data_IF_450656590700
#
_entry.id   IF_450656590700
#
_cell.length_a   1.000
_cell.length_b   1.000
_cell.length_c   1.000
_cell.angle_alpha   90.00
_cell.angle_beta   90.00
_cell.angle_gamma   90.00
#
_symmetry.space_group_name_H-M   'P 1'
#
loop_
_entity.id
_entity.type
_entity.pdbx_description
1 polymer ?
#
# COMPACT_ATOMS: atom_id res chain seq x y z
N UNK A 1 -2.74 0.16 35.49
CA UNK A 1 -1.05 1.23 34.58
C UNK A 1 -1.86 2.19 34.14
N UNK A 2 -1.48 3.54 34.06
CA UNK A 2 -1.90 5.01 34.10
C UNK A 2 -1.68 5.12 32.89
N UNK A 3 -2.65 5.28 31.84
CA UNK A 3 -2.80 5.41 30.78
C UNK A 3 -2.31 7.06 29.71
N UNK A 4 -2.71 7.94 30.86
CA UNK A 4 -2.98 9.46 30.82
C UNK A 4 -1.89 9.72 31.59
N UNK A 5 -0.48 10.20 31.74
CA UNK A 5 0.63 10.90 32.86
C UNK A 5 0.70 11.76 31.37
N UNK A 6 0.65 12.87 31.37
CA UNK A 6 1.33 14.04 30.39
C UNK A 6 2.79 14.69 30.74
N UNK A 7 3.55 14.26 30.39
CA UNK A 7 5.11 14.94 30.76
C UNK A 7 5.08 16.41 30.26
N UNK A 8 4.94 17.57 31.01
CA UNK A 8 4.83 19.14 30.61
C UNK A 8 6.22 19.11 29.60
N UNK A 9 6.31 19.69 28.76
CA UNK A 9 7.82 20.14 27.67
C UNK A 9 7.12 21.42 27.81
N UNK A 10 7.80 22.61 28.65
CA UNK A 10 8.02 23.76 28.65
C UNK A 10 8.97 24.17 27.35
N UNK A 11 7.52 25.32 26.73
CA UNK A 11 8.23 25.59 25.24
C UNK A 11 8.38 27.29 25.70
N UNK A 12 9.89 27.57 25.43
CA UNK A 12 10.25 28.76 25.94
C UNK A 12 10.14 29.37 23.91
N UNK A 13 9.08 30.60 24.29
CA UNK A 13 9.15 31.76 23.15
C UNK A 13 9.80 32.74 23.32
N UNK A 14 10.83 32.99 21.95
CA UNK A 14 11.20 34.53 21.47
C UNK A 14 11.20 34.65 20.40
N UNK A 15 10.36 35.51 20.12
CA UNK A 15 10.08 36.59 19.29
C UNK A 15 10.98 37.58 19.01
N UNK A 16 11.23 37.91 17.55
CA UNK A 16 11.81 39.14 17.44
C UNK A 16 11.40 39.74 16.54
N UNK A 17 10.85 41.07 16.40
CA UNK A 17 10.62 41.80 15.33
C UNK A 17 11.32 42.30 14.41
N UNK A 18 10.92 42.05 12.86
CA UNK A 18 12.56 43.26 11.87
C UNK A 18 11.56 44.00 11.53
N UNK A 19 11.80 45.43 11.34
CA UNK A 19 11.60 46.44 10.40
C UNK A 19 11.17 46.73 9.38
N UNK A 20 10.42 47.37 9.41
CA UNK A 20 10.10 48.35 7.98
C UNK A 20 11.34 48.28 7.32
N UNK A 21 11.35 48.17 6.14
CA UNK A 21 12.24 49.65 4.94
C UNK A 21 11.33 49.89 3.42
N UNK A 22 10.91 51.31 3.56
CA UNK A 22 10.39 51.84 2.29
C UNK A 22 11.15 51.71 0.42
N UNK A 23 10.17 52.37 -0.13
CA UNK A 23 10.82 52.70 -1.07
C UNK A 23 10.22 51.99 -2.11
N UNK A 24 9.91 52.68 -3.65
CA UNK A 24 9.69 53.80 -4.15
C UNK A 24 8.37 53.45 -5.54
N UNK A 25 7.78 54.88 -5.79
CA UNK A 25 7.37 54.96 -7.20
C UNK A 25 7.95 54.51 -8.13
N UNK A 26 7.20 53.40 -9.69
CA UNK A 26 6.72 54.20 -10.63
C UNK A 26 6.16 53.81 -11.50
N UNK A 27 5.90 55.01 -11.85
CA UNK A 27 4.57 55.28 -12.70
C UNK A 27 4.39 54.50 -13.99
N UNK A 28 3.11 53.77 -14.56
CA UNK A 28 3.17 53.40 -16.02
C UNK A 28 1.42 53.39 -16.18
N UNK A 29 1.13 53.90 -16.99
CA UNK A 29 -0.01 54.77 -17.66
C UNK A 29 -0.83 53.74 -18.21
N UNK A 30 -1.81 52.88 -17.64
CA UNK A 30 -2.02 51.41 -19.15
C UNK A 30 -4.02 52.15 -18.91
N UNK A 31 -4.40 52.24 -20.30
CA UNK A 31 -5.58 52.31 -20.51
C UNK A 31 -6.73 51.24 -20.16
N UNK A 32 -7.66 51.95 -19.48
CA UNK A 32 -9.16 51.90 -19.36
C UNK A 32 -10.01 51.02 -20.42
N UNK A 33 -10.15 49.34 -19.91
CA UNK A 33 -11.05 49.39 -21.08
C UNK A 33 -12.15 48.47 -19.72
N UNK A 34 -13.06 48.44 -19.36
CA UNK A 34 -14.58 47.74 -19.29
C UNK A 34 -14.41 46.35 -18.39
N UNK A 35 -14.70 46.69 -17.23
CA UNK A 35 -16.01 46.96 -16.59
C UNK A 35 -16.51 45.97 -16.72
N UNK A 36 -17.28 44.73 -16.46
CA UNK A 36 -18.24 43.17 -16.70
C UNK A 36 -18.14 42.23 -15.15
N UNK A 37 -16.78 42.21 -14.80
CA UNK A 37 -16.97 40.50 -14.21
C UNK A 37 -16.30 40.95 -12.86
N UNK A 38 -16.64 42.29 -11.95
CA UNK A 38 -16.53 42.73 -10.39
C UNK A 38 -17.54 42.58 -9.54
N UNK A 39 -19.07 42.16 -9.74
CA UNK A 39 -20.07 42.15 -9.41
C UNK A 39 -20.45 40.33 -8.53
N UNK A 40 -19.73 39.74 -8.94
CA UNK A 40 -20.10 38.15 -8.58
C UNK A 40 -18.85 37.74 -7.81
N UNK A 41 -17.29 38.37 -7.47
CA UNK A 41 -16.76 38.09 -6.80
C UNK A 41 -16.61 38.36 -4.90
N UNK A 42 -17.32 39.65 -5.16
CA UNK A 42 -17.64 40.25 -4.23
C UNK A 42 -18.96 39.33 -3.35
N UNK A 43 -19.92 38.39 -3.48
CA UNK A 43 -20.22 37.72 -2.56
C UNK A 43 -19.88 36.56 -2.65
N UNK A 44 -18.66 35.59 -2.91
CA UNK A 44 -17.99 34.65 -2.54
C UNK A 44 -17.43 35.26 -1.73
N UNK A 45 -16.67 36.26 -1.16
CA UNK A 45 -15.72 36.48 0.22
C UNK A 45 -16.84 37.39 1.24
N UNK A 46 -17.74 37.51 0.93
CA UNK A 46 -19.10 37.71 2.21
C UNK A 46 -19.58 36.74 3.23
N UNK A 47 -19.17 35.70 2.44
CA UNK A 47 -19.74 34.29 3.21
C UNK A 47 -18.51 34.05 3.75
N UNK A 48 -17.52 34.58 3.96
CA UNK A 48 -16.47 33.69 5.27
C UNK A 48 -16.16 34.42 6.69
N UNK A 49 -17.45 35.57 6.70
CA UNK A 49 -17.32 36.61 8.27
C UNK A 49 -18.75 35.59 8.60
N UNK A 50 -19.45 35.12 9.04
CA UNK A 50 -20.05 34.28 9.42
C UNK A 50 -19.49 33.92 10.94
N UNK A 51 -19.51 34.65 12.41
CA UNK A 51 -18.90 33.95 13.32
C UNK A 51 -18.74 32.56 13.50
N UNK A 52 -18.08 31.78 13.85
CA UNK A 52 -18.33 30.13 14.24
C UNK A 52 -19.34 29.89 14.45
N UNK A 53 -20.30 29.16 14.25
CA UNK A 53 -21.63 28.60 15.24
C UNK A 53 -21.31 28.55 16.45
N UNK A 54 -22.01 29.42 17.47
CA UNK A 54 -21.68 28.90 18.81
C UNK A 54 -22.34 27.60 18.94
N UNK A 55 -20.98 26.61 19.65
CA UNK A 55 -21.83 25.25 19.75
C UNK A 55 -22.41 25.35 21.31
N UNK A 56 -23.70 25.16 21.16
CA UNK A 56 -24.70 25.25 22.53
C UNK A 56 -24.23 24.54 23.67
N UNK A 57 -24.03 23.08 23.03
CA UNK A 57 -23.98 22.04 24.19
C UNK A 57 -22.45 22.54 24.97
N UNK A 58 -21.86 23.53 24.71
CA UNK A 58 -20.41 24.04 25.85
C UNK A 58 -20.77 25.53 26.50
N UNK A 59 -21.96 25.37 26.35
CA UNK A 59 -22.63 26.45 27.01
C UNK A 59 -23.90 25.72 28.49
N UNK A 60 -23.43 24.48 28.30
CA UNK A 60 -24.80 24.08 29.45
C UNK A 60 -23.20 24.11 30.74
N UNK A 61 -24.21 24.26 31.75
CA UNK A 61 -23.89 23.77 32.93
C UNK A 61 -23.38 22.40 33.28
N UNK A 62 -22.75 22.14 33.74
CA UNK A 62 -21.62 20.90 34.11
C UNK A 62 -22.38 19.80 34.18
N UNK A 63 -24.03 19.49 35.38
CA UNK A 63 -24.26 19.21 35.56
C UNK A 63 -25.81 18.39 34.70
N UNK A 64 -26.10 19.42 33.36
CA UNK A 64 -26.57 18.92 32.10
C UNK A 64 -25.81 17.97 31.78
N UNK A 65 -24.53 18.38 31.23
CA UNK A 65 -24.02 17.66 30.42
C UNK A 65 -23.63 16.14 31.10
N UNK A 66 -23.33 16.28 31.89
CA UNK A 66 -23.14 15.03 33.11
C UNK A 66 -24.52 14.23 33.24
N UNK A 67 -25.63 14.60 33.59
CA UNK A 67 -27.17 14.02 32.99
C UNK A 67 -27.70 13.46 31.64
N UNK A 68 -26.86 14.49 30.69
CA UNK A 68 -26.88 14.49 29.22
C UNK A 68 -26.30 12.31 28.96
N UNK A 69 -25.04 12.42 29.78
CA UNK A 69 -24.26 11.52 29.59
C UNK A 69 -24.64 10.32 30.24
N UNK A 70 -25.66 10.01 31.22
CA UNK A 70 -26.53 9.18 31.83
C UNK A 70 -27.55 8.83 31.03
N UNK A 71 -28.21 8.69 29.87
CA UNK A 71 -29.17 8.62 29.09
C UNK A 71 -28.19 7.91 27.76
N UNK A 72 -26.90 8.05 27.42
CA UNK A 72 -25.89 7.57 26.34
C UNK A 72 -25.33 6.12 26.88
N UNK A 73 -25.99 5.08 25.96
CA UNK A 73 -25.19 4.03 25.94
C UNK A 73 -23.22 3.99 26.08
N UNK A 74 -22.55 3.05 26.60
CA UNK A 74 -21.64 3.20 26.85
C UNK A 74 -20.64 3.81 25.90
N UNK A 75 -20.79 3.37 24.52
CA UNK A 75 -20.14 3.76 23.14
C UNK A 75 -20.35 5.07 23.13
N UNK A 76 -21.38 5.31 23.35
CA UNK A 76 -22.28 6.88 23.04
C UNK A 76 -21.66 7.80 23.77
N UNK A 77 -21.41 7.32 25.50
CA UNK A 77 -20.86 7.90 26.12
C UNK A 77 -19.77 8.27 26.24
N UNK A 78 -18.27 7.60 25.26
CA UNK A 78 -17.12 7.17 25.06
C UNK A 78 -17.03 8.62 24.25
N UNK A 79 -17.60 8.49 22.92
CA UNK A 79 -18.07 9.19 22.02
C UNK A 79 -18.17 10.71 21.89
N UNK A 80 -19.02 11.03 22.88
CA UNK A 80 -19.62 12.34 23.31
C UNK A 80 -18.18 12.75 24.55
N UNK A 81 -18.02 11.66 25.38
CA UNK A 81 -16.65 12.17 25.90
C UNK A 81 -15.18 12.94 25.16
N UNK A 82 -15.25 12.60 23.91
CA UNK A 82 -14.11 12.85 22.98
C UNK A 82 -14.53 13.87 22.04
N UNK A 83 -15.57 14.26 22.06
CA UNK A 83 -16.27 15.58 20.98
C UNK A 83 -15.73 16.50 21.00
N UNK A 84 -15.40 17.02 22.46
CA UNK A 84 -14.61 18.10 22.85
C UNK A 84 -13.61 18.20 24.16
N UNK A 85 -12.86 18.98 24.61
CA UNK A 85 -11.87 18.70 25.36
C UNK A 85 -12.86 19.18 26.73
N UNK A 86 -13.78 20.26 26.52
CA UNK A 86 -14.62 20.28 27.53
C UNK A 86 -15.56 19.53 28.18
N UNK A 87 -15.97 19.12 27.30
CA UNK A 87 -17.10 17.85 27.00
C UNK A 87 -15.89 16.70 28.48
N UNK A 88 -14.67 16.61 27.75
CA UNK A 88 -14.10 15.75 28.20
C UNK A 88 -13.74 15.60 29.93
N UNK A 89 -13.35 17.13 29.99
CA UNK A 89 -13.37 17.34 31.42
C UNK A 89 -14.49 17.14 32.60
N UNK A 90 -15.75 18.06 31.76
CA UNK A 90 -16.68 17.85 32.83
C UNK A 90 -17.68 16.26 33.05
N UNK A 91 -16.64 14.88 31.95
CA UNK A 91 -17.26 13.93 32.12
C UNK A 91 -15.98 13.41 33.25
N UNK A 92 -14.71 13.80 32.75
CA UNK A 92 -13.66 12.84 33.44
C UNK A 92 -13.66 11.89 32.65
N UNK A 93 -12.49 11.07 32.93
CA UNK A 93 -11.78 9.96 32.30
C UNK A 93 -11.99 8.58 32.29
N UNK A 94 -13.11 8.61 33.54
CA UNK A 94 -13.97 7.30 34.01
C UNK A 94 -14.90 6.59 32.36
N UNK A 95 -15.37 7.23 32.33
CA UNK A 95 -16.48 7.30 30.98
C UNK A 95 -15.65 6.56 29.90
N UNK A 96 -14.33 7.28 29.28
CA UNK A 96 -13.87 6.55 28.31
C UNK A 96 -12.71 5.42 29.25
N UNK A 97 -12.16 5.63 29.91
CA UNK A 97 -11.50 4.57 30.95
C UNK A 97 -12.54 3.35 31.22
N UNK A 98 -13.69 3.24 31.48
CA UNK A 98 -14.39 2.28 31.68
C UNK A 98 -15.07 1.49 30.66
N UNK A 99 -15.34 2.72 28.98
CA UNK A 99 -15.80 1.78 28.66
C UNK A 99 -14.66 1.07 27.62
N UNK A 100 -13.11 1.00 27.37
CA UNK A 100 -11.79 0.64 26.88
C UNK A 100 -11.70 -0.88 27.98
N UNK A 101 -12.07 -0.68 29.16
CA UNK A 101 -11.70 -1.44 30.09
C UNK A 101 -12.70 -2.18 30.46
N UNK A 102 -14.13 -2.38 30.18
CA UNK A 102 -15.23 -3.36 29.82
C UNK A 102 -14.73 -4.79 29.04
N UNK A 103 -14.26 -4.46 28.40
CA UNK A 103 -13.86 -5.76 27.90
C UNK A 103 -12.60 -5.94 28.05
N UNK A 104 -12.11 -7.91 28.62
CA UNK A 104 -11.56 -8.55 29.01
C UNK A 104 -10.94 -8.56 28.32
N UNK A 105 -10.96 -8.87 26.94
CA UNK A 105 -10.24 -9.30 25.95
C UNK A 105 -9.34 -8.02 25.11
N UNK A 106 -7.88 -8.27 24.99
CA UNK A 106 -7.08 -7.17 24.63
C UNK A 106 -7.57 -6.87 23.23
N UNK A 107 -7.95 -7.91 22.53
CA UNK A 107 -8.35 -7.50 20.79
C UNK A 107 -9.54 -6.64 21.05
N UNK A 108 -11.04 -6.71 21.50
CA UNK A 108 -11.92 -6.14 21.74
C UNK A 108 -11.70 -4.62 22.00
N UNK A 109 -10.84 -4.65 23.66
CA UNK A 109 -10.73 -3.47 23.35
C UNK A 109 -9.61 -2.60 22.95
N UNK A 110 -8.35 -3.16 21.71
CA UNK A 110 -7.70 -2.12 20.95
C UNK A 110 -8.56 -1.86 19.37
N UNK A 111 -9.98 -2.88 19.63
CA UNK A 111 -11.22 -3.07 18.22
C UNK A 111 -11.67 -1.56 18.78
N UNK A 112 -11.99 -0.93 20.40
CA UNK A 112 -12.81 -0.07 20.52
C UNK A 112 -12.36 1.14 20.67
N UNK A 113 -10.58 1.12 20.79
CA UNK A 113 -9.59 2.08 21.00
C UNK A 113 -9.68 2.86 19.53
N UNK A 114 -9.53 1.87 18.74
CA UNK A 114 -9.27 1.87 17.16
C UNK A 114 -10.95 2.83 16.44
N UNK A 115 -11.91 2.40 16.92
CA UNK A 115 -13.30 2.63 16.46
C UNK A 115 -13.29 4.42 16.88
N UNK A 116 -12.56 4.17 18.44
CA UNK A 116 -13.73 5.65 19.01
C UNK A 116 -12.28 6.62 18.77
N UNK A 117 -11.57 6.16 19.38
CA UNK A 117 -10.32 7.10 20.07
C UNK A 117 -9.50 7.66 18.74
N UNK A 118 -9.21 6.32 17.71
CA UNK A 118 -8.15 7.16 16.70
C UNK A 118 -9.00 8.09 15.83
N UNK A 119 -10.77 7.90 15.48
CA UNK A 119 -11.23 8.43 14.99
C UNK A 119 -11.29 10.34 15.77
N UNK A 120 -11.04 9.95 17.04
CA UNK A 120 -11.21 11.61 17.63
C UNK A 120 -9.60 12.08 17.27
N UNK A 121 -8.79 12.05 17.10
CA UNK A 121 -7.03 12.48 16.98
C UNK A 121 -6.75 12.51 15.53
N UNK A 122 -7.59 13.68 14.73
CA UNK A 122 -6.50 14.03 13.49
C UNK A 122 -5.08 14.19 13.83
N UNK A 123 -4.09 13.54 13.11
CA UNK A 123 -2.98 13.85 13.21
C UNK A 123 -2.02 12.69 14.02
N UNK A 124 -3.06 11.96 15.15
CA UNK A 124 -2.31 10.74 15.64
C UNK A 124 -2.93 9.56 15.02
N UNK A 125 -2.00 8.41 15.07
CA UNK A 125 -2.77 6.80 15.00
C UNK A 125 -2.43 6.03 16.40
N UNK A 126 -3.30 5.07 16.35
CA UNK A 126 -2.85 4.04 17.13
C UNK A 126 -2.25 2.67 16.85
N UNK A 127 -1.16 2.46 17.51
CA UNK A 127 0.00 1.25 17.26
C UNK A 127 -0.39 0.10 18.31
N UNK A 128 -1.50 -0.69 17.16
CA UNK A 128 -1.48 -1.89 17.97
C UNK A 128 -0.58 -2.95 18.38
N UNK A 129 0.69 -2.66 18.23
CA UNK A 129 1.91 -3.29 18.67
C UNK A 129 2.53 -3.14 20.05
N UNK A 130 2.48 -1.95 20.65
CA UNK A 130 3.08 -1.01 22.03
C UNK A 130 1.80 -0.35 22.41
N UNK A 131 0.50 -0.36 21.91
CA UNK A 131 -0.42 -0.21 22.24
C UNK A 131 -0.17 1.11 22.65
N UNK A 132 0.15 2.27 22.17
CA UNK A 132 0.40 4.20 21.70
C UNK A 132 -0.15 4.19 20.73
N UNK A 133 -0.87 5.78 20.68
CA UNK A 133 -0.93 6.84 20.37
C UNK A 133 0.35 7.51 19.84
N UNK A 134 0.73 7.56 18.20
CA UNK A 134 1.78 8.26 17.61
C UNK A 134 1.33 8.86 17.14
N UNK A 135 1.87 10.50 16.63
CA UNK A 135 2.23 11.56 15.81
C UNK A 135 2.53 11.18 14.59
N UNK A 136 1.89 11.60 13.37
CA UNK A 136 2.28 11.31 12.36
C UNK A 136 2.08 12.70 12.05
N UNK A 137 2.68 13.23 10.10
CA UNK A 137 2.66 13.83 9.85
C UNK A 137 2.92 13.80 8.30
N UNK A 138 2.67 14.05 7.55
CA UNK A 138 1.97 14.08 5.82
C UNK A 138 3.04 13.49 5.26
N UNK A 139 4.70 14.11 5.28
CA UNK A 139 5.94 13.60 5.44
C UNK A 139 6.19 12.16 6.17
N UNK A 140 5.71 11.91 7.14
CA UNK A 140 5.70 10.52 7.19
C UNK A 140 5.28 8.91 6.49
N UNK A 141 5.46 9.57 4.93
CA UNK A 141 4.82 8.12 4.05
C UNK A 141 6.05 7.36 3.57
N UNK A 142 6.07 6.65 2.68
CA UNK A 142 6.68 5.39 2.01
C UNK A 142 8.51 5.91 1.97
N UNK A 143 8.33 7.03 1.32
CA UNK A 143 9.71 8.00 0.56
C UNK A 143 9.94 8.53 1.69
N UNK A 144 9.45 9.11 2.99
CA UNK A 144 10.78 9.96 4.30
C UNK A 144 11.92 9.24 4.31
N UNK A 145 12.97 10.25 4.38
CA UNK A 145 13.92 9.66 4.49
C UNK A 145 13.73 9.88 5.98
N UNK A 146 14.68 8.47 6.43
CA UNK A 146 14.28 7.74 8.27
C UNK A 146 15.33 8.93 8.57
N UNK A 147 14.64 10.00 8.99
CA UNK A 147 15.29 11.71 9.87
C UNK A 147 14.51 11.33 10.95
N UNK A 148 15.51 10.13 12.16
CA UNK A 148 14.83 10.34 13.58
C UNK A 148 14.82 9.17 14.23
N UNK A 149 15.24 9.34 15.56
CA UNK A 149 15.05 7.90 16.12
C UNK A 149 14.35 6.65 15.98
N UNK A 150 14.61 5.57 14.99
CA UNK A 150 13.65 4.82 14.58
C UNK A 150 12.87 4.13 15.57
N UNK A 151 11.44 3.97 15.73
CA UNK A 151 10.37 4.14 16.88
C UNK A 151 10.53 2.04 16.71
N UNK A 152 10.74 1.20 17.41
CA UNK A 152 11.32 0.07 17.61
C UNK A 152 9.61 -0.28 17.06
N UNK A 153 8.97 -0.73 17.52
CA UNK A 153 7.39 -0.63 16.85
C UNK A 153 7.39 -0.46 15.24
N UNK A 154 7.54 0.08 14.91
CA UNK A 154 7.64 0.67 13.54
C UNK A 154 8.25 -0.67 11.98
N UNK A 155 9.68 -0.90 13.27
CA UNK A 155 10.09 -2.07 12.70
C UNK A 155 9.72 -3.39 12.67
N UNK A 156 9.30 -3.77 13.73
CA UNK A 156 8.61 -5.06 14.37
C UNK A 156 7.39 -5.71 13.35
N UNK A 157 6.64 -4.93 12.72
CA UNK A 157 5.46 -5.21 12.04
C UNK A 157 5.84 -5.41 10.56
N UNK A 158 7.18 -5.93 10.34
CA UNK A 158 7.54 -6.28 8.69
C UNK A 158 7.51 -4.98 7.72
N UNK A 159 8.33 -5.06 7.10
CA UNK A 159 8.25 -3.86 5.61
C UNK A 159 8.54 -4.35 4.62
N UNK A 160 8.09 -3.52 3.68
CA UNK A 160 8.22 -4.25 2.01
C UNK A 160 9.45 -2.85 1.71
N UNK A 161 10.71 -3.38 1.56
CA UNK A 161 11.87 -2.22 0.76
C UNK A 161 11.17 -2.63 -0.76
N UNK A 162 11.24 -1.14 -1.62
CA UNK A 162 11.36 -0.62 -2.66
C UNK A 162 12.80 -0.50 -3.25
N UNK A 163 13.95 0.38 -2.58
CA UNK A 163 14.71 1.55 -2.88
C UNK A 163 15.29 1.93 -1.79
N UNK A 164 16.38 2.30 -1.66
CA UNK A 164 17.28 2.97 -0.51
C UNK A 164 16.39 4.06 -0.24
N UNK A 165 15.29 4.94 -1.02
CA UNK A 165 14.38 6.12 -0.16
C UNK A 165 13.09 5.57 -0.11
N UNK A 166 12.69 4.38 -0.58
CA UNK A 166 10.84 3.42 -0.29
C UNK A 166 11.24 2.83 0.66
N UNK A 167 10.57 2.75 1.51
CA UNK A 167 9.91 1.94 2.49
C UNK A 167 8.46 1.66 2.65
N UNK A 168 7.56 0.59 2.42
CA UNK A 168 6.48 0.29 2.64
C UNK A 168 6.72 -0.01 4.28
N UNK A 169 5.97 0.21 5.15
CA UNK A 169 5.72 -0.32 6.62
C UNK A 169 4.25 -0.28 7.32
N UNK A 170 3.88 -0.92 7.82
CA UNK A 170 2.46 -1.27 7.97
C UNK A 170 1.26 0.15 8.57
N UNK A 171 2.14 0.66 9.32
CA UNK A 171 1.84 2.21 9.61
C UNK A 171 1.34 2.98 8.71
N UNK A 172 2.12 2.95 7.51
CA UNK A 172 1.99 3.49 5.83
C UNK A 172 0.83 3.38 5.81
N UNK A 173 0.43 2.06 5.76
CA UNK A 173 -0.91 1.52 4.88
C UNK A 173 -2.01 1.76 6.08
N UNK A 174 -1.93 1.61 7.17
CA UNK A 174 -3.04 2.32 8.54
C UNK A 174 -3.49 3.60 7.87
N UNK A 175 -2.54 4.66 8.23
CA UNK A 175 -2.53 5.69 7.71
C UNK A 175 -3.42 6.34 6.73
N UNK A 176 -3.26 5.46 5.41
CA UNK A 176 -3.86 5.69 3.98
C UNK A 176 -5.30 4.94 4.48
N UNK A 177 -5.32 4.14 4.78
CA UNK A 177 -6.90 3.77 5.24
C UNK A 177 -7.74 4.45 6.04
N UNK A 178 -7.10 4.95 7.26
CA UNK A 178 -7.49 6.02 8.07
C UNK A 178 -8.00 7.47 7.44
N UNK A 179 -7.47 7.91 6.59
CA UNK A 179 -7.74 8.90 5.40
C UNK A 179 -8.60 8.44 4.61
N UNK A 180 -8.77 7.44 3.97
CA UNK A 180 -9.56 6.37 3.06
C UNK A 180 -11.24 6.75 4.47
N UNK A 181 -11.52 6.05 5.13
CA UNK A 181 -11.82 6.41 5.99
C UNK A 181 -12.83 7.48 6.40
N UNK A 182 -11.95 8.53 7.22
CA UNK A 182 -12.03 9.21 8.22
C UNK A 182 -11.87 10.53 7.45
N UNK A 183 -10.84 10.74 6.81
CA UNK A 183 -11.02 11.77 5.58
C UNK A 183 -9.45 12.28 5.92
N UNK A 184 -8.78 13.29 4.88
CA UNK A 184 -7.59 13.34 5.16
C UNK A 184 -6.33 14.14 6.10
N UNK A 185 -6.99 14.87 6.91
CA UNK A 185 -6.69 14.80 8.29
C UNK A 185 -6.53 13.30 9.04
N UNK A 186 -6.90 12.80 8.88
CA UNK A 186 -6.40 11.37 9.40
C UNK A 186 -5.47 10.22 8.78
N UNK A 187 -4.88 10.44 8.06
CA UNK A 187 -3.39 10.15 7.44
C UNK A 187 -2.91 10.87 6.16
N UNK A 188 -2.18 10.05 5.58
CA UNK A 188 -1.05 10.02 4.39
C UNK A 188 -2.14 9.93 3.14
N UNK A 189 -2.25 10.63 1.68
CA UNK A 189 -2.68 10.44 0.75
C UNK A 189 -2.57 9.23 -0.11
N UNK A 190 -3.18 8.53 -0.92
CA UNK A 190 -2.93 7.45 -1.60
C UNK A 190 -1.34 7.82 -2.79
N UNK A 191 -1.78 8.92 -3.60
CA UNK A 191 -0.51 9.87 -3.93
C UNK A 191 0.88 9.72 -3.68
N UNK A 192 0.81 9.46 -1.99
CA UNK A 192 2.63 9.50 -1.58
C UNK A 192 2.69 7.75 -1.63
N UNK A 193 1.83 6.76 -1.86
CA UNK A 193 2.40 5.28 -2.32
C UNK A 193 2.71 5.20 -3.86
N UNK A 194 2.52 6.34 -4.47
CA UNK A 194 3.25 6.45 -5.70
C UNK A 194 4.77 6.61 -6.14
N UNK A 195 5.31 5.71 -6.37
CA UNK A 195 6.77 5.49 -6.87
C UNK A 195 7.40 5.27 -8.09
N UNK A 196 8.50 6.07 -8.31
CA UNK A 196 9.32 5.35 -9.64
C UNK A 196 10.70 5.64 -9.52
N UNK A 197 11.22 4.62 -9.79
CA UNK A 197 12.48 4.25 -9.50
C UNK A 197 12.99 3.93 -10.47
N UNK A 198 14.74 4.47 -11.12
CA UNK A 198 15.22 4.16 -11.99
C UNK A 198 16.75 3.99 -11.56
N UNK A 199 17.62 2.65 -12.15
CA UNK A 199 18.53 2.55 -11.35
C UNK A 199 19.57 1.50 -12.64
N UNK A 200 20.72 1.09 -12.20
CA UNK A 200 21.16 0.05 -12.79
C UNK A 200 21.93 -0.63 -12.20
N UNK A 201 21.43 -2.20 -12.18
CA UNK A 201 21.97 -3.32 -11.46
C UNK A 201 22.98 -3.67 -12.24
N UNK A 202 23.56 -4.53 -11.23
CA UNK A 202 25.03 -5.60 -11.63
C UNK A 202 24.56 -7.20 -12.16
N UNK A 203 24.44 -7.32 -13.20
CA UNK A 203 24.11 -8.67 -13.84
C UNK A 203 24.97 -9.03 -14.34
N UNK A 204 26.27 -10.47 -13.40
CA UNK A 204 27.33 -10.76 -14.04
C UNK A 204 28.47 -9.62 -14.80
N UNK A 205 28.46 -8.66 -13.45
CA UNK A 205 29.78 -7.39 -13.70
C UNK A 205 28.71 -6.44 -14.70
N UNK A 206 28.03 -6.51 -15.63
CA UNK A 206 27.73 -6.29 -16.56
C UNK A 206 25.86 -4.86 -15.41
N UNK A 207 26.58 -3.93 -15.85
CA UNK A 207 25.38 -2.64 -15.76
C UNK A 207 24.36 -3.11 -16.55
N UNK A 208 22.73 -3.56 -16.27
CA UNK A 208 21.79 -3.41 -16.50
C UNK A 208 20.53 -2.33 -16.44
N UNK A 209 19.85 -1.43 -17.08
CA UNK A 209 19.02 -0.42 -16.52
C UNK A 209 17.74 -1.23 -16.03
N UNK A 210 17.38 -0.95 -15.02
CA UNK A 210 16.05 -0.98 -13.78
C UNK A 210 15.14 0.00 -14.18
N UNK A 211 13.95 -0.71 -13.94
CA UNK A 211 12.73 0.34 -13.57
C UNK A 211 11.70 0.16 -12.45
N UNK A 212 11.38 0.48 -11.44
CA UNK A 212 10.59 0.09 -10.35
C UNK A 212 8.99 1.72 -10.97
N UNK A 213 8.15 0.73 -10.61
CA UNK A 213 6.66 1.58 -10.35
C UNK A 213 5.87 1.28 -9.55
N UNK A 214 5.58 1.64 -8.34
CA UNK A 214 4.49 1.47 -7.59
C UNK A 214 3.47 2.41 -7.57
N UNK A 215 2.19 1.74 -7.97
CA UNK A 215 0.87 2.82 -7.03
C UNK A 215 0.17 1.81 -6.60
N UNK A 216 -0.97 2.29 -5.73
CA UNK A 216 -1.73 2.09 -4.37
C UNK A 216 -3.03 2.58 -4.96
N UNK A 217 -3.87 1.75 -4.43
CA UNK A 217 -5.45 1.66 -4.03
C UNK A 217 -6.22 1.06 -3.81
N UNK A 218 -7.12 1.90 -3.01
CA UNK A 218 -8.42 1.17 -1.88
C UNK A 218 -9.41 0.78 -2.44
N UNK A 219 -10.22 -0.36 -2.62
CA UNK A 219 -10.78 -1.10 -3.30
C UNK A 219 -11.80 -2.10 -2.30
N UNK A 220 -13.31 -1.18 -1.80
CA UNK A 220 -14.08 -2.23 -1.00
C UNK A 220 -13.33 -2.27 0.58
N UNK A 221 -12.47 -1.42 0.61
CA UNK A 221 -12.04 -1.33 2.14
C UNK A 221 -10.52 -1.57 2.79
N UNK A 222 -10.14 -2.40 1.03
CA UNK A 222 -8.71 -3.51 1.13
C UNK A 222 -7.79 -2.41 0.36
N UNK A 223 -6.45 -2.33 1.24
CA UNK A 223 -5.66 -1.26 0.37
C UNK A 223 -4.61 -2.63 -0.67
N UNK A 224 -4.41 -2.03 -1.72
CA UNK A 224 -4.38 -2.73 -2.52
C UNK A 224 -2.84 -2.22 -3.71
N UNK A 225 -1.66 -2.52 -3.90
CA UNK A 225 -0.57 -2.52 -4.13
C UNK A 225 0.29 -2.85 -4.97
N UNK A 226 0.25 -2.35 -6.12
CA UNK A 226 0.67 -2.86 -7.77
C UNK A 226 2.17 -2.24 -7.83
N UNK A 227 2.75 -3.78 -8.14
CA UNK A 227 4.26 -3.06 -8.09
C UNK A 227 4.71 -4.03 -9.70
N UNK A 228 5.51 -2.97 -10.47
CA UNK A 228 6.48 -3.12 -11.72
C UNK A 228 7.62 -3.23 -11.82
N UNK A 229 8.07 -4.03 -11.98
CA UNK A 229 9.61 -4.22 -12.14
C UNK A 229 9.71 -4.08 -13.40
N UNK A 230 10.74 -3.09 -14.08
CA UNK A 230 11.06 -3.87 -15.69
C UNK A 230 12.89 -3.85 -15.88
N UNK A 231 13.52 -4.75 -16.61
CA UNK A 231 14.46 -4.66 -16.69
C UNK A 231 15.20 -4.91 -18.40
N UNK A 232 16.29 -4.81 -18.46
CA UNK A 232 17.04 -4.79 -19.96
C UNK A 232 18.37 -5.74 -19.96
N UNK A 233 17.84 -7.14 -20.34
CA UNK A 233 19.43 -8.26 -20.09
C UNK A 233 19.59 -8.24 -21.62
N UNK A 234 21.24 -8.32 -21.33
CA UNK A 234 21.51 -8.53 -22.68
C UNK A 234 21.52 -10.49 -22.89
N UNK A 235 21.52 -10.34 -24.24
CA UNK A 235 21.17 -11.58 -24.97
C UNK A 235 22.36 -13.13 -24.26
N UNK A 236 23.36 -13.20 -23.80
CA UNK A 236 24.43 -13.84 -23.60
C UNK A 236 23.74 -14.34 -22.20
N UNK A 237 23.42 -13.27 -20.97
CA UNK A 237 22.64 -13.60 -19.47
C UNK A 237 21.70 -14.42 -19.99
N UNK A 238 20.49 -14.58 -20.77
CA UNK A 238 19.65 -15.47 -20.91
C UNK A 238 19.95 -16.64 -21.19
N UNK A 239 21.38 -16.92 -21.49
CA UNK A 239 21.82 -18.62 -21.67
C UNK A 239 22.59 -18.72 -20.52
N UNK A 240 22.89 -18.45 -19.73
CA UNK A 240 23.24 -18.44 -18.29
C UNK A 240 22.46 -19.07 -17.66
N UNK A 241 22.92 -20.22 -16.96
CA UNK A 241 22.56 -21.14 -16.12
C UNK A 241 21.98 -20.68 -14.57
N UNK A 242 23.27 -20.00 -14.34
CA UNK A 242 23.02 -19.29 -13.21
C UNK A 242 22.29 -17.31 -13.37
N UNK A 243 21.86 -17.48 -14.06
CA UNK A 243 20.84 -16.21 -14.31
C UNK A 243 20.01 -15.67 -13.01
N UNK A 244 19.17 -17.31 -12.70
CA UNK A 244 18.16 -16.88 -11.95
C UNK A 244 19.12 -16.65 -10.35
N UNK A 245 19.97 -17.33 -10.15
CA UNK A 245 20.92 -16.62 -8.94
C UNK A 245 21.87 -15.18 -9.02
N UNK A 246 21.87 -14.74 -10.01
CA UNK A 246 21.97 -13.31 -10.11
C UNK A 246 21.01 -12.53 -10.42
N UNK A 247 20.14 -12.67 -10.58
CA UNK A 247 18.82 -11.96 -10.92
C UNK A 247 17.61 -11.69 -9.51
N UNK A 248 17.72 -12.74 -8.77
CA UNK A 248 17.02 -12.57 -7.80
C UNK A 248 17.05 -11.97 -6.79
N UNK A 249 18.52 -11.58 -6.52
CA UNK A 249 18.61 -10.51 -5.38
C UNK A 249 18.63 -9.38 -5.79
N UNK A 250 18.31 -8.89 -7.24
CA UNK A 250 18.18 -7.69 -8.13
C UNK A 250 16.96 -7.05 -7.82
N UNK A 251 15.74 -8.13 -7.84
CA UNK A 251 14.36 -7.90 -7.81
C UNK A 251 13.99 -7.40 -6.06
N UNK A 252 13.26 -6.57 -6.28
CA UNK A 252 12.96 -5.64 -4.79
C UNK A 252 12.12 -6.50 -3.73
N UNK A 253 12.26 -5.88 -2.61
CA UNK A 253 11.65 -7.05 -1.74
C UNK A 253 10.32 -6.76 -2.05
N UNK A 254 9.70 -5.66 -2.01
CA UNK A 254 7.77 -4.97 -2.98
C UNK A 254 7.54 -5.86 -3.70
N UNK A 255 8.14 -6.34 -4.50
CA UNK A 255 8.07 -7.44 -5.69
C UNK A 255 7.89 -8.48 -5.22
N UNK A 256 8.95 -9.26 -4.67
CA UNK A 256 9.17 -10.66 -4.19
C UNK A 256 9.10 -11.04 -3.05
N UNK A 257 8.83 -10.04 -2.26
CA UNK A 257 8.87 -10.54 -0.51
C UNK A 257 8.03 -11.29 0.09
N UNK A 258 7.91 -12.54 0.60
CA UNK A 258 6.73 -13.22 1.09
C UNK A 258 7.65 -13.85 2.45
N UNK A 259 6.92 -13.55 3.37
CA UNK A 259 7.56 -13.80 4.66
C UNK A 259 7.42 -15.35 4.98
N UNK A 260 6.88 -16.30 4.54
CA UNK A 260 7.38 -17.70 4.36
C UNK A 260 8.11 -18.17 3.39
N UNK A 261 8.98 -17.80 2.90
CA UNK A 261 9.76 -17.62 1.64
C UNK A 261 10.43 -17.05 0.91
N UNK A 262 12.08 -17.46 1.04
CA UNK A 262 13.11 -17.32 0.68
C UNK A 262 13.22 -16.66 -1.14
N UNK A 263 12.12 -17.59 -1.70
CA UNK A 263 12.11 -17.82 -2.86
C UNK A 263 10.75 -17.00 -3.48
N UNK A 264 10.31 -16.16 -2.96
CA UNK A 264 9.06 -15.24 -2.58
C UNK A 264 7.72 -16.19 -2.80
N UNK A 265 6.98 -15.18 -3.58
CA UNK A 265 5.77 -15.70 -4.11
C UNK A 265 5.79 -17.09 -4.73
N UNK A 266 4.75 -18.34 -4.84
CA UNK A 266 4.67 -19.13 -5.08
C UNK A 266 4.68 -19.31 -6.50
N UNK A 267 5.81 -20.07 -7.35
CA UNK A 267 5.84 -20.03 -9.02
C UNK A 267 6.23 -18.89 -9.19
N UNK A 268 6.63 -17.90 -8.86
CA UNK A 268 7.37 -16.33 -9.49
C UNK A 268 8.58 -17.12 -10.13
N UNK A 269 9.27 -17.52 -9.33
CA UNK A 269 10.77 -17.57 -9.33
C UNK A 269 10.75 -18.58 -10.50
N UNK A 270 10.34 -19.65 -10.70
CA UNK A 270 10.28 -20.49 -11.48
C UNK A 270 9.70 -20.36 -12.74
N UNK A 271 8.88 -19.16 -13.06
CA UNK A 271 8.27 -18.54 -14.31
C UNK A 271 9.03 -17.75 -14.73
N UNK A 272 9.72 -16.98 -14.09
CA UNK A 272 10.92 -15.84 -14.00
C UNK A 272 11.86 -16.94 -14.93
N UNK A 273 12.24 -17.89 -14.47
CA UNK A 273 13.27 -18.92 -15.44
C UNK A 273 12.66 -19.10 -16.60
N UNK A 274 11.85 -19.58 -16.69
CA UNK A 274 10.57 -20.21 -17.82
C UNK A 274 10.73 -18.90 -18.72
N UNK A 275 10.35 -17.98 -18.50
CA UNK A 275 10.05 -16.97 -19.56
C UNK A 275 11.82 -16.41 -19.97
N UNK A 276 12.46 -15.97 -18.91
CA UNK A 276 14.01 -15.44 -19.70
C UNK A 276 14.54 -17.14 -20.73
N UNK A 277 15.17 -18.14 -19.68
CA UNK A 277 15.72 -18.95 -20.78
C UNK A 277 15.06 -19.74 -21.87
N UNK A 278 13.73 -19.81 -21.90
CA UNK A 278 12.48 -21.11 -22.39
C UNK A 278 11.97 -20.14 -23.15
N UNK A 279 11.76 -19.01 -23.27
CA UNK A 279 11.04 -17.83 -24.05
C UNK A 279 9.45 -18.46 -23.74
N UNK A 280 9.07 -18.72 -22.56
CA UNK A 280 7.58 -19.21 -22.35
C UNK A 280 6.82 -17.71 -21.87
N UNK A 281 5.39 -17.76 -22.79
CA UNK A 281 4.93 -17.06 -22.28
C UNK A 281 3.13 -17.39 -21.42
N UNK A 282 3.11 -16.17 -19.98
CA UNK A 282 1.87 -16.38 -19.53
C UNK A 282 0.61 -15.62 -20.06
N UNK A 283 0.01 -16.28 -20.84
CA UNK A 283 -0.92 -15.44 -21.24
C UNK A 283 -2.11 -14.89 -19.97
N UNK A 284 -2.35 -15.42 -18.75
CA UNK A 284 -3.16 -15.34 -17.99
C UNK A 284 -2.39 -14.79 -16.46
N UNK A 285 -2.19 -13.78 -15.69
CA UNK A 285 -2.16 -13.64 -14.34
C UNK A 285 -2.59 -14.71 -13.72
N UNK A 286 -0.70 -15.42 -12.96
CA UNK A 286 -1.40 -16.01 -11.88
C UNK A 286 -1.32 -15.70 -10.13
N UNK A 287 -1.90 -16.57 -9.54
CA UNK A 287 -1.46 -16.20 -7.75
C UNK A 287 -0.40 -16.92 -7.03
N UNK A 288 0.02 -16.22 -5.83
CA UNK A 288 0.47 -17.27 -4.84
C UNK A 288 -0.37 -17.89 -4.01
N UNK A 289 -0.14 -19.06 -3.97
CA UNK A 289 -0.95 -19.95 -3.23
C UNK A 289 -1.00 -19.67 -1.89
N UNK A 290 -0.01 -18.98 -1.31
CA UNK A 290 0.46 -18.55 0.33
C UNK A 290 0.05 -17.48 0.38
N UNK A 291 -0.35 -15.95 -0.09
CA UNK A 291 -0.79 -14.96 0.05
C UNK A 291 -1.45 -14.11 -0.99
N UNK A 292 -2.49 -13.68 -0.22
CA UNK A 292 -3.44 -12.47 -1.16
C UNK A 292 -2.29 -11.68 -2.57
N UNK A 293 -1.87 -12.42 -3.40
CA UNK A 293 -0.98 -11.38 -4.57
C UNK A 293 -0.91 -12.68 -5.92
N UNK A 294 -1.79 -11.41 -6.68
CA UNK A 294 -1.56 -11.90 -8.30
C UNK A 294 0.27 -11.60 -8.56
N UNK A 295 0.26 -12.19 -9.61
CA UNK A 295 1.39 -11.88 -10.64
C UNK A 295 1.75 -11.91 -11.92
N UNK A 296 2.30 -11.58 -12.62
CA UNK A 296 2.37 -11.58 -13.73
C UNK A 296 3.79 -11.24 -14.78
N UNK A 297 4.70 -11.96 -15.49
CA UNK A 297 5.37 -11.77 -16.51
C UNK A 297 5.50 -11.82 -17.83
N UNK A 298 6.35 -10.87 -18.23
CA UNK A 298 6.34 -10.75 -19.91
C UNK A 298 8.27 -10.44 -19.80
N UNK A 299 8.22 -10.98 -21.23
CA UNK A 299 9.31 -10.78 -21.85
C UNK A 299 9.79 -10.51 -23.27
N UNK A 300 10.60 -8.97 -23.37
CA UNK A 300 10.23 -8.88 -25.20
C UNK A 300 11.59 -8.59 -25.79
N UNK A 301 12.22 -9.68 -26.85
CA UNK A 301 13.54 -9.51 -27.64
C UNK A 301 13.30 -8.21 -28.15
N UNK A 302 14.06 -7.93 -28.07
CA UNK A 302 14.84 -6.77 -29.24
C UNK A 302 16.19 -7.10 -30.45
N UNK A 303 15.77 -7.47 -31.24
CA UNK A 303 16.96 -8.55 -32.36
C UNK A 303 17.64 -7.31 -33.02
N UNK A 304 16.85 -6.29 -32.91
CA UNK A 304 17.96 -5.00 -33.60
C UNK A 304 19.07 -4.18 -32.79
N UNK A 305 18.81 -4.58 -31.51
CA UNK A 305 19.96 -3.47 -30.68
C UNK A 305 21.06 -4.69 -30.86
N UNK A 306 21.91 -4.16 -31.10
CA UNK A 306 23.52 -4.69 -30.84
C UNK A 306 23.78 -5.57 -29.59
N UNK A 307 24.15 -6.75 -30.15
CA UNK A 307 24.72 -7.93 -29.51
C UNK A 307 23.03 -8.82 -28.44
N UNK A 308 21.49 -8.40 -29.17
CA UNK A 308 20.21 -8.27 -28.74
C UNK A 308 20.10 -8.34 -27.04
N UNK A 309 18.72 -8.24 -27.15
CA UNK A 309 18.54 -7.73 -25.62
C UNK A 309 17.06 -8.07 -25.26
N UNK A 310 16.85 -8.24 -23.98
CA UNK A 310 15.76 -8.84 -23.26
C UNK A 310 15.19 -8.36 -22.48
N UNK A 311 13.83 -6.93 -22.62
CA UNK A 311 12.85 -6.23 -21.58
C UNK A 311 12.23 -7.90 -20.62
N UNK A 312 12.53 -7.44 -19.49
CA UNK A 312 12.21 -8.96 -18.53
C UNK A 312 10.95 -7.55 -17.66
N UNK A 313 9.75 -8.04 -17.61
CA UNK A 313 8.89 -7.04 -16.83
C UNK A 313 8.30 -8.18 -15.69
N UNK A 314 8.32 -8.21 -14.66
CA UNK A 314 7.43 -8.66 -13.69
C UNK A 314 6.53 -7.39 -12.67
N UNK A 315 5.42 -8.11 -12.50
CA UNK A 315 4.13 -7.13 -12.26
C UNK A 315 3.60 -8.13 -11.18
N UNK A 316 3.28 -7.45 -9.95
CA UNK A 316 2.65 -7.85 -9.10
C UNK A 316 1.56 -6.73 -8.09
N UNK A 317 0.04 -7.24 -7.64
CA UNK A 317 -1.01 -6.67 -7.54
C UNK A 317 -0.95 -7.51 -6.12
N UNK A 318 -1.04 -6.48 -4.57
CA UNK A 318 -1.16 -7.60 -3.52
C UNK A 318 -2.40 -6.66 -2.48
N UNK A 319 -2.80 -7.75 -2.45
CA UNK A 319 -3.88 -7.07 -1.08
C UNK A 319 -3.11 -7.12 0.68
N UNK A 320 -2.82 -6.09 0.65
CA UNK A 320 -2.48 -5.87 2.08
C UNK A 320 -3.41 -6.01 3.18
N UNK A 321 -4.75 -6.23 2.82
CA UNK A 321 -5.95 -6.24 4.04
C UNK A 321 -6.35 -4.87 4.26
N UNK A 322 -7.21 -4.52 5.18
CA UNK A 322 -7.94 -3.68 5.83
C UNK A 322 -7.27 -2.56 6.41
N UNK A 323 -5.99 -2.89 7.18
CA UNK A 323 -4.52 -2.42 7.90
C UNK A 323 -5.82 -2.22 9.06
N UNK A 324 -6.10 -3.37 9.63
CA UNK A 324 -7.31 -2.48 11.05
C UNK A 324 -6.11 -2.95 12.18
N UNK A 325 -5.38 -4.15 12.04
CA UNK A 325 -4.52 -4.98 12.88
C UNK A 325 -3.29 -5.22 11.75
N UNK A 326 -2.17 -5.13 12.64
CA UNK A 326 -0.72 -5.63 11.91
C UNK A 326 -0.74 -7.09 12.05
N UNK A 327 -1.84 -7.83 12.84
CA UNK A 327 -1.72 -9.27 12.75
C UNK A 327 -2.44 -9.67 11.87
N UNK A 328 -3.15 -9.02 10.99
CA UNK A 328 -3.94 -9.76 9.55
C UNK A 328 -3.00 -10.51 8.61
N UNK A 329 -3.40 -11.39 8.52
CA UNK A 329 -3.05 -12.20 7.13
C UNK A 329 -2.82 -11.66 5.79
N UNK A 330 -3.29 -10.80 5.49
CA UNK A 330 -2.93 -10.35 4.43
C UNK A 330 -1.82 -9.20 4.61
N UNK A 331 -1.54 -8.33 5.81
CA UNK A 331 -0.16 -7.91 5.83
C UNK A 331 0.69 -8.75 6.06
N UNK A 332 0.73 -9.87 7.39
CA UNK A 332 1.41 -10.24 7.50
C UNK A 332 2.24 -12.01 6.84
N UNK A 333 1.42 -11.51 5.33
CA UNK A 333 2.14 -12.91 4.89
C UNK A 333 3.73 -12.38 3.75
N UNK A 334 3.27 -10.77 4.11
CA UNK A 334 4.20 -9.58 3.59
C UNK A 334 5.12 -9.56 4.19
N UNK A 335 6.42 -9.56 3.77
CA UNK A 335 8.01 -8.94 4.85
C UNK A 335 9.06 -9.76 4.64
N UNK A 336 10.06 -9.07 5.09
CA UNK A 336 11.36 -9.78 5.79
C UNK A 336 11.02 -11.03 6.01
N UNK A 337 11.82 -11.60 5.60
CA UNK A 337 11.82 -13.39 6.16
C UNK A 337 12.35 -12.94 7.56
N UNK A 338 11.80 -13.65 8.28
CA UNK A 338 12.61 -13.08 9.99
C UNK A 338 13.13 -14.71 10.20
N UNK A 339 14.38 -14.55 10.14
CA UNK A 339 15.45 -15.32 10.47
C UNK A 339 14.78 -16.67 10.82
N UNK A 340 15.37 -17.87 10.56
CA UNK A 340 15.51 -19.46 10.80
C UNK A 340 14.63 -19.42 12.22
N UNK A 341 13.82 -19.65 12.33
CA UNK A 341 12.35 -19.94 13.54
C UNK A 341 11.47 -19.67 13.46
N UNK A 342 10.84 -19.25 12.87
CA UNK A 342 9.12 -19.03 12.77
C UNK A 342 8.22 -19.93 12.47
N UNK A 343 8.42 -20.61 12.82
CA UNK A 343 7.59 -22.07 11.77
C UNK A 343 5.86 -22.18 11.68
N UNK A 344 5.46 -21.05 13.28
CA UNK A 344 4.00 -21.23 13.45
C UNK A 344 2.95 -20.19 12.65
N UNK A 345 3.92 -19.52 11.45
CA UNK A 345 2.50 -18.68 10.27
C UNK A 345 2.09 -19.36 9.03
N UNK A 346 2.37 -20.60 9.12
CA UNK A 346 2.14 -21.12 7.22
C UNK A 346 0.42 -21.69 7.31
N UNK A 347 0.26 -22.11 8.46
CA UNK A 347 -1.25 -22.77 8.35
C UNK A 347 -2.20 -21.80 8.01
N UNK A 348 -1.97 -21.27 8.91
CA UNK A 348 -3.38 -19.88 8.95
C UNK A 348 -3.32 -19.17 7.39
N UNK A 349 -2.28 -19.14 6.49
CA UNK A 349 -2.48 -18.52 5.42
C UNK A 349 -3.11 -18.99 4.22
N UNK A 350 -3.28 -20.57 4.52
CA UNK A 350 -3.23 -21.45 3.23
C UNK A 350 -5.52 -21.42 3.76
N UNK A 351 -5.96 -21.13 4.33
CA UNK A 351 -7.24 -21.32 4.80
C UNK A 351 -8.11 -19.98 4.14
N UNK A 352 -7.55 -18.74 4.38
CA UNK A 352 -7.53 -17.57 3.91
C UNK A 352 -7.95 -17.44 2.35
N UNK A 353 -6.74 -18.39 1.58
CA UNK A 353 -6.18 -17.94 -0.27
C UNK A 353 -7.53 -19.62 -0.82
N UNK A 354 -7.49 -20.47 0.09
CA UNK A 354 -8.28 -21.07 -0.30
C UNK A 354 -9.75 -20.89 -0.98
N UNK A 355 -9.77 -19.84 -2.31
CA UNK A 355 -10.96 -19.09 -2.93
C UNK A 355 -10.38 -18.51 -3.68
N UNK A 356 -9.39 -17.44 -3.55
CA UNK A 356 -8.60 -16.71 -4.42
C UNK A 356 -8.80 -17.29 -5.90
N UNK A 357 -9.46 -16.66 -7.10
CA UNK A 357 -9.10 -17.42 -8.29
C UNK A 357 -8.21 -15.97 -8.58
N UNK A 358 -7.34 -16.44 -9.44
CA UNK A 358 -6.03 -16.16 -10.12
C UNK A 358 -6.85 -14.93 -11.02
N UNK A 359 -5.87 -13.85 -10.54
CA UNK A 359 -6.46 -12.54 -11.80
C UNK A 359 -6.93 -11.42 -10.51
N UNK A 360 -7.96 -12.23 -9.38
CA UNK A 360 -8.76 -11.68 -8.60
C UNK A 360 -8.37 -9.96 -8.25
N UNK A 361 -7.25 -10.07 -7.16
CA UNK A 361 -6.40 -9.30 -6.64
C UNK A 361 -6.39 -8.15 -7.99
N UNK A 362 -5.73 -8.29 -8.84
CA UNK A 362 -5.33 -7.44 -10.45
C UNK A 362 -6.74 -6.98 -10.64
N UNK A 363 -7.69 -8.13 -10.85
CA UNK A 363 -8.98 -7.25 -11.41
C UNK A 363 -9.69 -6.14 -10.48
N UNK A 364 -9.70 -6.34 -8.79
CA UNK A 364 -9.74 -5.27 -7.71
C UNK A 364 -8.52 -3.98 -8.16
N UNK A 365 -8.26 -4.80 -8.83
CA UNK A 365 -6.98 -3.34 -8.95
C UNK A 365 -7.12 -1.90 -9.56
N UNK A 366 -7.59 -3.14 -10.86
CA UNK A 366 -7.83 -2.61 -12.54
C UNK A 366 -9.22 -2.25 -12.78
N UNK A 367 -10.41 -2.51 -11.30
CA UNK A 367 -11.80 -2.11 -11.79
C UNK A 367 -11.72 -0.78 -11.69
N UNK A 368 -12.70 -0.13 -12.30
CA UNK A 368 -12.77 1.38 -12.59
C UNK A 368 -13.67 2.34 -11.09
N UNK A 369 -14.17 1.11 -10.73
CA UNK A 369 -14.59 1.36 -8.61
C UNK A 369 -13.66 1.53 -7.96
N UNK A 370 -12.61 3.06 -8.36
CA UNK A 370 -12.47 3.51 -7.82
C UNK A 370 -13.21 4.64 -6.87
N UNK A 371 -12.97 4.34 -5.46
CA UNK A 371 -14.16 5.39 -4.72
C UNK A 371 -13.41 6.98 -4.55
N UNK A 372 -13.63 7.20 -6.03
CA UNK A 372 -13.41 8.52 -6.36
C UNK A 372 -14.80 9.37 -6.06
N UNK A 373 -15.28 9.59 -4.90
CA UNK A 373 -15.86 10.84 -4.22
C UNK A 373 -15.29 12.29 -4.27
N UNK A 374 -14.39 12.18 -5.13
CA UNK A 374 -13.92 13.64 -5.59
C UNK A 374 -13.73 13.50 -7.05
N UNK A 375 -14.45 13.92 -7.87
CA UNK A 375 -14.30 14.11 -9.54
C UNK A 375 -13.09 14.72 -9.65
N UNK A 376 -11.55 14.46 -9.61
CA UNK A 376 -10.31 15.19 -10.07
C UNK A 376 -10.85 15.07 -11.36
N UNK A 377 -10.33 16.55 -12.42
CA UNK A 377 -10.85 16.87 -13.83
C UNK A 377 -9.12 15.83 -14.11
N UNK A 378 -10.17 14.96 -15.55
CA UNK A 378 -9.03 13.78 -16.05
C UNK A 378 -7.95 14.84 -16.80
N UNK A 379 -7.00 14.57 -16.97
CA UNK A 379 -5.57 14.83 -17.41
C UNK A 379 -5.86 13.87 -18.25
N UNK A 380 -6.22 13.90 -19.37
CA UNK A 380 -5.75 13.00 -20.56
C UNK A 380 -3.78 12.59 -20.16
N UNK A 381 -3.73 11.63 -20.05
CA UNK A 381 -2.60 11.10 -20.27
C UNK A 381 -2.25 10.80 -21.60
N UNK A 382 -1.02 11.48 -21.86
CA UNK A 382 -0.45 11.56 -23.35
C UNK A 382 0.09 9.68 -23.83
N UNK A 383 -0.68 9.67 -24.52
CA UNK A 383 -0.45 8.32 -25.71
C UNK A 383 0.91 7.23 -25.66
N UNK A 384 0.63 6.61 -25.71
CA UNK A 384 1.64 5.36 -25.45
C UNK A 384 3.07 5.55 -25.98
N UNK A 385 3.50 6.33 -26.34
CA UNK A 385 5.21 6.47 -26.57
C UNK A 385 6.17 5.45 -26.09
N UNK A 386 6.90 4.86 -27.24
CA UNK A 386 7.80 3.87 -26.77
C UNK A 386 8.60 4.22 -25.38
N UNK A 387 8.56 3.25 -24.54
CA UNK A 387 9.45 3.84 -23.89
C UNK A 387 11.31 3.04 -23.73
N UNK A 388 10.89 2.74 -24.92
CA UNK A 388 12.47 2.31 -25.52
C UNK A 388 13.38 3.78 -25.37
N UNK A 389 12.56 5.00 -25.80
CA UNK A 389 12.96 6.26 -26.40
C UNK A 389 12.85 6.53 -24.87
N UNK A 390 12.30 6.67 -23.60
CA UNK A 390 12.73 7.62 -22.56
C UNK A 390 14.26 6.36 -21.93
N UNK A 391 14.96 5.68 -22.26
CA UNK A 391 15.81 5.05 -21.71
C UNK A 391 17.05 5.57 -22.23
N UNK A 392 16.87 5.79 -23.87
CA UNK A 392 18.50 6.07 -25.16
C UNK A 392 18.32 7.83 -25.26
N UNK A 393 17.39 8.46 -24.83
CA UNK A 393 18.00 9.64 -25.09
C UNK A 393 18.70 10.45 -24.53
N UNK A 394 20.13 10.40 -25.01
CA UNK A 394 20.86 11.22 -24.88
C UNK A 394 20.50 12.73 -25.37
N UNK A 395 20.56 13.93 -24.79
CA UNK A 395 20.23 15.44 -25.48
C UNK A 395 21.09 15.06 -27.44
N UNK A 396 20.37 14.61 -28.12
CA UNK A 396 20.59 14.96 -29.52
C UNK A 396 19.66 14.87 -30.28
N UNK A 397 19.48 16.63 -30.58
CA UNK A 397 18.41 17.12 -31.17
C UNK A 397 18.60 17.03 -32.70
N UNK A 398 17.67 16.82 -33.94
CA UNK A 398 18.10 16.80 -35.40
C UNK A 398 17.86 15.19 -35.77
N UNK A 399 16.84 15.06 -36.80
CA UNK A 399 16.96 13.99 -37.61
C UNK A 399 15.45 13.15 -37.64
N UNK A 400 14.35 13.90 -37.90
CA UNK A 400 13.75 13.22 -38.16
C UNK A 400 13.82 12.59 -39.29
N UNK A 401 13.41 11.61 -40.08
CA UNK A 401 12.38 10.89 -41.05
C UNK A 401 12.51 9.26 -41.12
N UNK A 402 11.65 8.62 -41.96
CA UNK A 402 11.41 7.67 -42.74
C UNK A 402 10.69 6.18 -41.50
N UNK A 403 9.46 6.26 -42.75
CA UNK A 403 8.80 5.03 -42.03
C UNK A 403 8.73 3.81 -43.12
N UNK A 404 9.17 2.84 -42.13
CA UNK A 404 9.03 1.09 -42.90
C UNK A 404 7.63 0.34 -42.39
N UNK A 405 7.14 -0.11 -43.10
CA UNK A 405 6.08 -1.04 -43.32
C UNK A 405 6.42 -2.57 -42.66
N UNK A 406 6.13 -2.87 -41.70
CA UNK A 406 6.95 -4.47 -40.92
C UNK A 406 5.30 -4.89 -41.63
N UNK A 407 6.15 -5.48 -42.47
CA UNK A 407 5.49 -7.18 -43.24
C UNK A 407 5.49 -8.30 -42.03
N UNK A 408 4.15 -8.98 -41.20
CA UNK A 408 4.25 -9.89 -40.42
C UNK A 408 4.46 -11.43 -40.95
N UNK A 409 5.46 -11.62 -40.79
CA UNK A 409 5.93 -13.01 -40.71
C UNK A 409 5.07 -14.38 -39.55
N UNK A 410 4.17 -14.79 -39.97
CA UNK A 410 3.03 -16.19 -39.56
C UNK A 410 3.83 -17.06 -39.07
N UNK A 411 5.06 -17.27 -38.24
CA UNK A 411 5.94 -18.47 -37.95
C UNK A 411 4.57 -19.16 -36.60
N UNK A 412 4.09 -20.05 -37.15
CA UNK A 412 3.24 -20.58 -35.54
C UNK A 412 4.40 -21.39 -34.91
N UNK A 413 4.49 -21.53 -33.46
CA UNK A 413 5.27 -22.48 -33.06
C UNK A 413 4.99 -23.37 -32.54
N UNK A 414 5.51 -24.24 -32.83
CA UNK A 414 5.62 -26.17 -33.23
C UNK A 414 4.79 -26.82 -32.14
N UNK A 415 4.20 -26.38 -30.47
CA UNK A 415 3.44 -27.08 -29.83
C UNK A 415 2.48 -26.30 -29.10
N UNK A 416 1.33 -26.32 -29.96
CA UNK A 416 0.59 -25.69 -28.58
C UNK A 416 -0.17 -26.92 -28.25
N UNK A 417 -0.38 -26.60 -26.60
CA UNK A 417 -1.44 -27.56 -26.12
C UNK A 417 -2.67 -27.81 -26.90
N UNK A 418 -3.46 -28.37 -27.06
CA UNK A 418 -4.95 -28.46 -27.73
C UNK A 418 -5.61 -27.76 -26.19
N UNK A 419 -6.67 -27.03 -27.03
CA UNK A 419 -7.87 -26.75 -25.53
C UNK A 419 -7.86 -27.84 -24.30
N UNK A 420 -8.33 -29.13 -25.05
CA UNK A 420 -8.33 -30.08 -24.24
C UNK A 420 -7.34 -30.81 -23.09
N UNK A 421 -5.67 -30.56 -23.72
CA UNK A 421 -4.96 -30.79 -23.13
C UNK A 421 -4.47 -29.87 -21.99
N UNK A 422 -5.41 -28.61 -22.56
CA UNK A 422 -5.21 -27.45 -21.07
C UNK A 422 -6.48 -27.49 -20.22
N UNK A 423 -7.56 -28.10 -20.51
CA UNK A 423 -8.85 -28.69 -19.61
C UNK A 423 -8.45 -29.81 -18.86
N UNK A 424 -7.32 -30.36 -19.34
CA UNK A 424 -7.35 -32.05 -18.97
C UNK A 424 -5.96 -31.79 -17.84
N UNK A 425 -5.40 -30.24 -18.02
CA UNK A 425 -4.11 -30.29 -16.76
C UNK A 425 -5.08 -29.42 -15.87
N UNK A 426 -6.25 -28.85 -16.10
CA UNK A 426 -6.87 -28.22 -14.92
C UNK A 426 -7.44 -29.26 -14.19
N UNK A 427 -8.33 -30.16 -15.23
CA UNK A 427 -8.99 -31.27 -14.43
C UNK A 427 -8.05 -32.06 -12.90
N UNK A 428 -6.69 -32.48 -13.80
CA UNK A 428 -5.79 -32.79 -13.08
C UNK A 428 -4.71 -32.28 -11.59
N UNK A 429 -5.15 -30.77 -12.05
CA UNK A 429 -4.23 -29.90 -11.31
C UNK A 429 -5.61 -30.11 -10.16
N UNK A 430 -7.06 -29.48 -10.58
CA UNK A 430 -8.01 -29.89 -9.24
C UNK A 430 -8.26 -31.29 -8.65
N UNK A 431 -8.13 -31.87 -9.41
CA UNK A 431 -8.11 -33.12 -8.65
C UNK A 431 -7.02 -33.17 -7.40
N UNK A 432 -5.87 -33.14 -7.73
CA UNK A 432 -4.85 -32.99 -6.65
C UNK A 432 -4.97 -32.22 -5.63
N UNK A 433 -5.56 -30.85 -5.90
CA UNK A 433 -5.89 -30.37 -4.72
C UNK A 433 -6.93 -30.45 -3.86
N UNK A 434 -7.82 -31.70 -4.75
CA UNK A 434 -8.64 -31.84 -3.78
C UNK A 434 -8.56 -33.26 -2.90
N UNK A 435 -7.20 -33.76 -3.34
CA UNK A 435 -7.05 -35.08 -2.44
C UNK A 435 -5.84 -34.47 -1.15
N UNK A 436 -5.23 -33.64 -1.80
CA UNK A 436 -4.30 -32.65 -0.53
C UNK A 436 -5.36 -32.41 0.45
N UNK A 437 -6.65 -31.63 0.31
CA UNK A 437 -7.89 -31.13 1.23
C UNK A 437 -8.27 -31.82 2.14
N UNK A 438 -8.30 -33.25 1.39
CA UNK A 438 -8.44 -34.70 1.98
C UNK A 438 -7.87 -35.36 2.80
N UNK A 439 -6.41 -35.16 2.19
CA UNK A 439 -5.61 -35.57 3.44
C UNK A 439 -5.39 -34.63 4.52
N UNK A 440 -5.48 -33.73 4.48
CA UNK A 440 -5.28 -32.37 5.56
C UNK A 440 -6.07 -32.68 6.63
N UNK A 441 -7.53 -32.93 5.89
CA UNK A 441 -8.48 -33.39 7.01
C UNK A 441 -8.34 -34.39 7.69
N UNK A 442 -8.04 -35.23 6.98
CA UNK A 442 -7.70 -36.65 7.63
C UNK A 442 -6.64 -36.77 8.74
N UNK A 443 -5.48 -36.25 8.35
CA UNK A 443 -4.35 -35.76 9.32
C UNK A 443 -5.22 -34.91 10.76
N UNK A 444 -5.88 -33.91 10.43
CA UNK A 444 -6.56 -32.87 11.41
C UNK A 444 -7.73 -33.78 12.60
N UNK A 445 -8.16 -35.11 11.92
CA UNK A 445 -9.21 -35.56 12.13
C UNK A 445 -8.66 -37.20 13.20
N UNK A 446 -7.12 -37.02 12.83
CA UNK A 446 -6.37 -38.22 13.48
C UNK A 446 -5.57 -37.35 14.40
N UNK A 447 -4.93 -36.24 14.35
CA UNK A 447 -4.57 -35.85 15.84
C UNK A 447 -5.27 -35.14 16.53
N UNK A 448 -6.69 -34.89 16.56
CA UNK A 448 -8.31 -35.25 17.66
C UNK A 448 -7.87 -35.78 17.95
N UNK A 449 -8.41 -37.33 17.50
CA UNK A 449 -8.07 -38.64 17.71
C UNK A 449 -6.90 -39.07 19.03
N UNK A 450 -6.16 -38.61 18.71
CA UNK A 450 -4.86 -39.03 19.78
C UNK A 450 -5.08 -37.80 21.10
N UNK A 451 -5.27 -36.48 20.84
CA UNK A 451 -5.80 -36.16 22.02
C UNK A 451 -6.78 -36.54 22.80
N UNK A 452 -7.58 -36.93 22.36
CA UNK A 452 -8.47 -37.99 23.18
C UNK A 452 -7.94 -38.75 24.23
N UNK A 453 -7.34 -39.79 23.83
CA UNK A 453 -6.32 -41.03 24.51
C UNK A 453 -5.73 -40.62 25.33
N UNK A 454 -5.45 -39.08 25.39
CA UNK A 454 -4.16 -38.52 26.61
C UNK A 454 -4.68 -37.98 27.94
N UNK A 455 -6.03 -37.89 28.22
CA UNK A 455 -6.42 -37.73 29.20
C UNK A 455 -7.82 -38.68 29.99
N UNK A 456 -7.28 -39.99 30.12
CA UNK A 456 -7.53 -41.24 31.30
C UNK A 456 -6.34 -41.49 31.70
#
# INVERSE_FOLDING_TARGET
MGFFRRSMSHGSSQSRPSTDDSASDTASSRTSMDSTFQVEISDSLATITKPPPKAPILNLPLELIQHVNTYLDTASAAGFCLSSRYIYYALGTNVLSDHVERSKNRFEKRRTIEAVVERAFPGHFFCAWCDKFHAWSPQDGPKALIQGKRRECADFNSYLYASSDYILRYHHVRLAMNAFLWGPEHGIPLSAFTHEHKSMAKIFKTPVPTKLQLSAKISKGHFLLRSSFAMVLPAFATRNRNLLKALWPVLPHILTGHRDSDNGHTGLMAAIDNVVRRGWRYHFTQNCCMCATDWAISAQEFPHATGGQMRLVVQTWRDLGSARTPFETGWRAHGVCGGEGSTASTATCLLSTAGLQAGAIRRAFDSAEAADGLKRPETRSPSKAHIYHSFMRRNTADEEEEADVIRRSSARPRYWRTKEENDAAALRYEQERRDILRGAAEDMARRAAQRGRTWF
#
